data_IF_981848417933
#
_entry.id   IF_981848417933
#
_cell.length_a   1.000
_cell.length_b   1.000
_cell.length_c   1.000
_cell.angle_alpha   90.00
_cell.angle_beta   90.00
_cell.angle_gamma   90.00
#
_symmetry.space_group_name_H-M   'P 1'
#
loop_
_entity.id
_entity.type
_entity.pdbx_description
1 polymer ?
#
# COMPACT_ATOMS: atom_id res chain seq x y z
N UNK A 1 10.48 14.16 13.55
CA UNK A 1 10.14 14.97 14.28
C UNK A 1 8.69 13.41 14.61
N UNK A 2 9.31 12.97 15.86
CA UNK A 2 8.31 12.55 16.77
C UNK A 2 7.00 12.87 16.98
N UNK A 3 5.83 12.76 16.61
CA UNK A 3 4.77 13.08 17.33
C UNK A 3 4.78 12.31 18.93
N UNK A 4 3.99 12.82 20.11
CA UNK A 4 3.52 12.15 21.10
C UNK A 4 3.00 11.12 21.02
N UNK A 5 2.41 10.07 22.12
CA UNK A 5 1.93 9.32 21.93
C UNK A 5 0.07 9.91 22.06
N UNK A 6 -0.42 10.80 22.84
CA UNK A 6 -1.44 11.48 22.85
C UNK A 6 -1.28 11.90 21.58
N UNK A 7 -0.66 12.74 20.86
CA UNK A 7 -0.99 13.03 19.12
C UNK A 7 -1.46 12.22 18.40
N UNK A 8 -0.64 11.14 18.32
CA UNK A 8 -0.96 10.08 17.58
C UNK A 8 -2.34 9.37 17.66
N UNK A 9 -3.01 9.23 18.81
CA UNK A 9 -4.38 9.03 19.45
C UNK A 9 -5.33 10.20 18.41
N UNK A 10 -4.92 11.16 19.08
CA UNK A 10 -6.61 11.93 18.52
C UNK A 10 -6.39 11.79 16.76
N UNK A 11 -4.83 11.71 15.98
CA UNK A 11 -5.27 11.71 14.82
C UNK A 11 -5.89 10.36 14.54
N UNK A 12 -5.74 9.30 15.30
CA UNK A 12 -5.98 7.97 14.57
C UNK A 12 -7.86 8.03 15.32
N UNK A 13 -8.03 8.87 16.04
CA UNK A 13 -9.77 8.93 16.20
C UNK A 13 -9.99 9.43 15.65
N UNK A 14 -9.95 10.55 15.36
CA UNK A 14 -10.08 11.71 13.81
C UNK A 14 -10.08 10.84 12.74
N UNK A 15 -9.48 9.96 12.19
CA UNK A 15 -9.63 9.22 11.12
C UNK A 15 -10.65 8.17 10.91
N UNK A 16 -10.95 7.46 12.35
CA UNK A 16 -11.67 6.38 12.45
C UNK A 16 -13.32 7.45 12.23
N UNK A 17 -13.84 8.91 13.00
CA UNK A 17 -14.59 9.10 12.72
C UNK A 17 -15.20 9.98 11.39
N UNK A 18 -13.89 10.25 10.57
CA UNK A 18 -13.63 10.70 8.90
C UNK A 18 -14.39 9.63 8.03
N UNK A 19 -14.09 8.31 9.11
CA UNK A 19 -14.60 7.39 8.01
C UNK A 19 -15.86 6.46 8.48
N UNK A 20 -16.27 6.67 9.22
CA UNK A 20 -17.51 6.14 10.16
C UNK A 20 -17.08 5.17 10.60
N UNK A 21 -15.92 4.90 11.33
CA UNK A 21 -15.48 3.64 11.51
C UNK A 21 -15.41 3.75 13.79
N UNK A 22 -16.10 2.89 14.07
CA UNK A 22 -16.39 2.98 15.47
C UNK A 22 -14.71 3.18 16.30
N UNK A 23 -14.35 3.81 17.07
CA UNK A 23 -13.29 4.40 18.12
C UNK A 23 -13.53 3.34 18.75
N UNK A 24 -14.47 2.80 19.71
CA UNK A 24 -14.62 1.94 20.49
C UNK A 24 -14.18 0.75 20.10
N UNK A 25 -14.96 0.35 18.92
CA UNK A 25 -14.10 -1.14 18.44
C UNK A 25 -13.29 -1.29 17.68
N UNK A 26 -12.08 0.24 17.65
CA UNK A 26 -10.84 -0.28 17.18
C UNK A 26 -9.83 -0.07 18.63
N UNK A 27 -10.48 0.60 19.78
CA UNK A 27 -9.75 0.79 21.33
C UNK A 27 -9.80 -0.57 21.74
N UNK A 28 -10.69 -1.38 21.68
CA UNK A 28 -10.80 -2.93 22.03
C UNK A 28 -9.81 -3.78 21.47
N UNK A 29 -10.03 -3.55 20.07
CA UNK A 29 -8.75 -4.04 19.13
C UNK A 29 -7.72 -4.03 19.90
N UNK A 30 -7.35 -2.82 19.82
CA UNK A 30 -6.30 -2.10 20.19
C UNK A 30 -5.24 -2.68 22.08
N UNK A 31 -6.54 -2.85 22.68
CA UNK A 31 -6.40 -3.34 24.44
C UNK A 31 -6.68 -4.86 24.67
N UNK A 32 -7.62 -5.67 23.77
CA UNK A 32 -8.07 -6.62 24.06
C UNK A 32 -6.82 -8.17 23.61
N UNK A 33 -5.88 -7.83 23.44
CA UNK A 33 -5.08 -9.09 22.00
C UNK A 33 -5.62 -9.12 20.96
N UNK A 34 -6.63 -8.86 20.14
CA UNK A 34 -6.99 -8.86 18.80
C UNK A 34 -6.26 -8.48 17.90
N UNK A 35 -5.47 -7.16 18.24
CA UNK A 35 -4.14 -6.81 17.45
C UNK A 35 -2.49 -7.68 17.50
N UNK A 36 -2.44 -7.94 18.58
CA UNK A 36 -1.32 -9.41 18.26
C UNK A 36 -1.88 -10.65 17.61
N UNK A 37 -3.21 -11.53 17.77
CA UNK A 37 -2.98 -12.22 16.74
C UNK A 37 -2.92 -11.92 15.03
N UNK A 38 -3.82 -10.43 14.39
CA UNK A 38 -3.63 -10.19 13.26
C UNK A 38 -2.30 -9.65 13.04
N UNK A 39 -1.52 -9.36 14.15
CA UNK A 39 0.20 -9.01 13.62
C UNK A 39 0.59 -10.14 13.27
N UNK A 40 0.50 -11.36 14.24
CA UNK A 40 1.35 -12.72 13.82
C UNK A 40 0.58 -13.14 12.29
N UNK A 41 -0.86 -13.20 12.45
CA UNK A 41 -1.46 -13.79 10.98
C UNK A 41 -0.69 -12.81 9.63
N UNK A 42 -0.34 -11.60 9.90
CA UNK A 42 0.49 -10.91 8.99
C UNK A 42 1.70 -11.43 8.45
N UNK A 43 2.67 -11.62 9.86
CA UNK A 43 3.88 -12.32 9.71
C UNK A 43 4.24 -13.65 9.24
N UNK A 44 3.04 -14.59 9.39
CA UNK A 44 2.96 -15.92 8.98
C UNK A 44 2.89 -15.84 7.36
N UNK A 45 2.00 -14.57 7.16
CA UNK A 45 1.53 -14.58 5.27
C UNK A 45 3.09 -14.01 5.18
N UNK A 46 3.46 -12.95 5.24
CA UNK A 46 4.67 -12.46 4.68
C UNK A 46 6.43 -13.35 4.83
N UNK A 47 6.18 -14.13 5.73
CA UNK A 47 7.16 -15.19 5.23
C UNK A 47 7.06 -16.51 4.55
N UNK A 48 5.99 -16.20 3.75
CA UNK A 48 5.44 -17.84 2.60
C UNK A 48 5.84 -16.23 1.22
N UNK A 49 5.67 -15.51 1.15
CA UNK A 49 5.93 -14.49 0.10
C UNK A 49 7.55 -14.49 -0.53
N UNK A 50 7.30 -15.02 -2.10
CA UNK A 50 8.60 -15.27 -3.07
C UNK A 50 8.80 -13.92 -3.72
N UNK A 51 9.94 -13.37 -4.17
CA UNK A 51 11.50 -13.47 -3.30
C UNK A 51 10.46 -12.30 -1.67
N UNK A 52 12.00 -13.38 -0.98
CA UNK A 52 11.50 -12.57 0.81
C UNK A 52 11.43 -10.72 0.51
N UNK A 53 10.26 -10.12 1.25
CA UNK A 53 10.66 -8.68 1.74
C UNK A 53 11.87 -8.23 1.93
N UNK A 54 12.42 -7.53 1.22
CA UNK A 54 13.78 -6.58 1.37
C UNK A 54 13.81 -5.63 1.97
N UNK A 55 12.59 -4.72 1.94
CA UNK A 55 12.06 -3.16 2.09
C UNK A 55 11.00 -2.66 2.31
N UNK A 56 10.39 -1.70 2.57
CA UNK A 56 9.05 -1.08 2.52
C UNK A 56 9.12 -0.04 1.82
N UNK A 57 8.33 0.88 1.08
CA UNK A 57 6.88 -0.16 0.82
C UNK A 57 7.20 -1.15 0.09
N UNK A 58 6.77 -2.66 -0.24
CA UNK A 58 6.93 -3.77 -0.77
C UNK A 58 5.48 -3.78 -1.76
N UNK A 59 6.11 -3.78 -3.17
CA UNK A 59 4.92 -3.43 -3.93
C UNK A 59 4.29 -4.75 -5.19
N UNK A 60 3.85 -5.02 -5.08
CA UNK A 60 3.43 -6.27 -6.30
C UNK A 60 2.74 -6.21 -6.84
N UNK A 61 2.43 -6.59 -8.50
CA UNK A 61 1.41 -6.55 -9.31
C UNK A 61 1.18 -8.10 -9.63
N UNK A 62 0.16 -8.63 -9.57
CA UNK A 62 -0.11 -9.98 -9.39
C UNK A 62 0.82 -10.97 -8.97
N UNK A 63 1.05 -10.73 -7.49
CA UNK A 63 1.63 -11.07 -6.30
C UNK A 63 3.36 -11.99 -7.25
N UNK A 64 3.35 -10.97 -8.38
CA UNK A 64 5.03 -10.63 -8.62
C UNK A 64 5.81 -9.49 -8.31
N UNK A 65 6.85 -10.12 -7.82
CA UNK A 65 7.60 -8.78 -7.52
C UNK A 65 8.40 -8.78 -8.89
N UNK A 66 8.82 -7.39 -8.56
CA UNK A 66 9.25 -6.88 -10.02
C UNK A 66 10.17 -5.19 -9.37
N UNK A 67 11.26 -5.11 -9.22
CA UNK A 67 11.86 -4.00 -8.92
C UNK A 67 12.21 -2.92 -9.50
N UNK A 68 11.71 -2.82 -10.78
CA UNK A 68 11.53 -1.47 -11.93
C UNK A 68 9.73 -1.32 -11.50
N UNK A 69 8.73 -2.23 -11.85
CA UNK A 69 7.88 -2.08 -11.38
C UNK A 69 7.58 -1.30 -9.77
N UNK A 70 8.08 -1.91 -9.02
CA UNK A 70 8.19 -1.43 -7.45
C UNK A 70 8.55 -0.24 -7.63
N UNK A 71 9.77 0.41 -8.10
CA UNK A 71 10.52 1.64 -8.28
C UNK A 71 9.44 2.24 -8.85
N UNK A 72 8.64 2.29 -10.05
CA UNK A 72 7.60 2.97 -11.12
C UNK A 72 6.61 2.92 -9.77
N UNK A 73 6.34 2.12 -9.18
CA UNK A 73 4.61 2.45 -8.38
C UNK A 73 5.16 3.55 -6.97
N UNK A 74 6.59 3.34 -6.60
CA UNK A 74 6.58 4.16 -5.56
C UNK A 74 6.83 5.91 -6.48
N UNK A 75 7.27 6.08 -7.57
CA UNK A 75 6.80 7.10 -8.42
C UNK A 75 5.78 7.61 -8.68
N UNK A 76 4.82 6.70 -8.90
CA UNK A 76 3.57 6.95 -9.20
C UNK A 76 3.08 5.56 -9.58
N UNK A 77 1.99 4.91 -8.62
CA UNK A 77 1.24 3.94 -8.60
C UNK A 77 -0.02 4.10 -10.10
N UNK A 78 -0.60 5.40 -9.47
CA UNK A 78 -1.69 5.33 -10.93
C UNK A 78 -0.84 5.00 -12.34
N UNK A 79 0.19 5.48 -13.08
CA UNK A 79 0.85 5.51 -14.41
C UNK A 79 1.18 4.17 -14.42
N UNK A 80 1.72 3.44 -13.30
CA UNK A 80 1.96 2.10 -13.10
C UNK A 80 0.84 1.54 -13.67
N UNK A 81 -0.12 1.02 -13.01
CA UNK A 81 -0.91 0.43 -13.00
C UNK A 81 -1.90 0.68 -14.40
N UNK A 82 -1.93 1.75 -14.86
CA UNK A 82 -2.42 2.05 -16.15
C UNK A 82 -1.65 1.27 -17.35
N UNK A 83 -0.35 1.00 -17.08
CA UNK A 83 0.54 0.73 -18.15
C UNK A 83 0.25 -0.81 -18.01
N UNK A 84 -0.18 -1.80 -16.64
CA UNK A 84 -0.28 -3.13 -16.02
C UNK A 84 -1.78 -3.41 -17.30
N UNK A 85 -2.64 -2.67 -17.27
CA UNK A 85 -4.29 -2.94 -17.75
C UNK A 85 -4.04 -3.09 -19.34
N UNK A 86 -4.34 -4.39 -19.71
CA UNK A 86 -4.51 -5.04 -20.79
C UNK A 86 -6.03 -4.38 -21.89
N UNK A 87 -6.05 -4.16 -22.45
CA UNK A 87 -7.64 -3.47 -22.90
C UNK A 87 -8.27 -2.55 -22.05
N UNK A 88 -9.84 -2.12 -22.15
CA UNK A 88 -10.05 -0.60 -22.15
C UNK A 88 -9.69 -0.22 -20.59
N UNK A 89 -9.11 0.78 -20.96
CA UNK A 89 -8.06 1.59 -19.49
C UNK A 89 -9.76 2.60 -19.31
N UNK A 90 -9.52 2.80 -18.02
CA UNK A 90 -10.24 3.76 -16.90
C UNK A 90 -9.88 5.12 -17.11
N UNK A 91 -10.76 5.99 -16.98
CA UNK A 91 -10.63 7.51 -17.37
C UNK A 91 -9.63 7.88 -16.37
N UNK A 92 -9.55 7.85 -15.43
CA UNK A 92 -8.13 7.90 -14.63
C UNK A 92 -6.92 7.45 -15.27
N UNK A 93 -6.66 6.98 -16.03
CA UNK A 93 -5.65 6.70 -17.02
C UNK A 93 -5.44 7.13 -18.60
N UNK A 94 -6.21 8.58 -17.98
CA UNK A 94 -6.08 9.74 -19.25
C UNK A 94 -4.73 10.52 -18.59
N UNK A 95 -4.64 11.15 -19.60
CA UNK A 95 -3.17 11.81 -19.73
C UNK A 95 -2.39 12.49 -18.46
N UNK A 96 -3.66 13.06 -18.11
CA UNK A 96 -3.63 14.18 -16.56
C UNK A 96 -2.32 13.33 -15.40
N UNK A 97 -2.52 11.79 -15.38
CA UNK A 97 -2.06 11.10 -14.03
C UNK A 97 -0.30 10.37 -14.92
N UNK A 98 -0.67 10.79 -16.67
CA UNK A 98 0.83 10.16 -17.03
C UNK A 98 2.37 10.88 -17.07
N UNK A 99 1.64 12.13 -16.45
CA UNK A 99 3.12 12.99 -16.73
C UNK A 99 4.41 12.48 -16.02
N UNK A 100 4.94 11.27 -16.12
CA UNK A 100 6.11 10.66 -15.58
C UNK A 100 6.92 11.03 -17.17
N UNK A 101 7.93 11.68 -16.74
CA UNK A 101 8.85 11.56 -18.35
C UNK A 101 9.60 10.68 -18.40
N UNK A 102 9.52 9.30 -17.34
CA UNK A 102 11.02 8.60 -17.46
C UNK A 102 10.65 7.03 -16.99
N UNK A 103 9.36 6.36 -17.44
CA UNK A 103 8.58 5.18 -17.30
C UNK A 103 9.66 4.49 -19.09
N UNK A 104 11.01 4.21 -19.45
CA UNK A 104 11.41 3.50 -19.67
C UNK A 104 10.66 1.95 -19.95
N UNK A 105 10.28 1.93 -21.28
CA UNK A 105 9.27 0.54 -21.75
C UNK A 105 10.32 -0.39 -21.63
N UNK A 106 10.26 -1.45 -20.38
CA UNK A 106 10.87 -2.75 -20.71
C UNK A 106 10.79 -3.34 -21.52
N UNK A 107 12.31 -3.54 -21.93
CA UNK A 107 12.64 -3.93 -23.52
C UNK A 107 12.10 -5.52 -23.44
N UNK A 108 11.39 -5.84 -24.67
CA UNK A 108 11.43 -7.24 -24.46
C UNK A 108 12.55 -7.93 -25.15
N UNK A 109 13.12 -8.68 -24.30
CA UNK A 109 13.77 -10.27 -24.71
C UNK A 109 13.04 -11.54 -25.64
#
# INVERSE_FOLDING_TARGET
MHKSKEQTEAIVKQCAEENNLSWDDINTCLTDGTVDALLFANEEREQFIKPKVFGVPDIRFYDIFNMDLMMAARENLVATICNLINGTKPSACDEEFLNVKNLKKPKTC
#
